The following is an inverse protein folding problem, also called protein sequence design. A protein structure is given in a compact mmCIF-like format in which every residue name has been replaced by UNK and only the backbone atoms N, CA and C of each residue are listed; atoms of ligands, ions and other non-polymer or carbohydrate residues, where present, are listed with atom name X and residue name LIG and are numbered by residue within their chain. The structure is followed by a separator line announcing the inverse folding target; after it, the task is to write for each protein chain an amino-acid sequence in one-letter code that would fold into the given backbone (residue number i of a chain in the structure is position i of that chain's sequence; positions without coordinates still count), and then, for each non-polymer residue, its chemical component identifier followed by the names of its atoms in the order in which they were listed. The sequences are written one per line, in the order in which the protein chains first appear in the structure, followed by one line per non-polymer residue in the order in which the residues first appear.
data_IF_989149909323
#
_entry.id   IF_989149909323
#
_cell.length_a   1.000
_cell.length_b   1.000
_cell.length_c   1.000
_cell.angle_alpha   90.00
_cell.angle_beta   90.00
_cell.angle_gamma   90.00
#
_symmetry.space_group_name_H-M   'P 1'
#
loop_
_entity.id
_entity.type
_entity.pdbx_description
1 polymer ?
#
# COMPACT_ATOMS: atom_id res chain seq x y z
N UNK A 1 36.15 30.05 -46.01
CA UNK A 1 34.33 29.90 -45.61
C UNK A 1 33.94 29.15 -45.61
N UNK A 2 33.72 27.68 -46.25
CA UNK A 2 33.52 26.51 -46.46
C UNK A 2 33.53 25.61 -44.77
N UNK A 3 34.69 25.70 -44.21
CA UNK A 3 34.86 25.34 -42.78
C UNK A 3 34.32 25.24 -41.93
N UNK A 4 33.59 26.69 -41.73
CA UNK A 4 32.79 27.63 -40.45
C UNK A 4 31.15 27.03 -40.43
N UNK A 5 30.81 26.85 -42.13
CA UNK A 5 29.68 26.46 -42.19
C UNK A 5 29.07 24.99 -41.72
N UNK A 6 30.46 24.72 -41.76
CA UNK A 6 30.28 22.97 -41.64
C UNK A 6 30.25 22.33 -40.31
N UNK A 7 30.97 23.06 -39.46
CA UNK A 7 31.24 23.26 -38.05
C UNK A 7 29.87 23.48 -37.21
N UNK A 8 29.28 24.66 -37.49
CA UNK A 8 27.93 25.22 -37.04
C UNK A 8 26.79 24.41 -37.53
N UNK A 9 26.95 23.54 -38.84
CA UNK A 9 26.20 22.46 -39.27
C UNK A 9 25.89 21.42 -38.07
N UNK A 10 27.46 21.09 -37.44
CA UNK A 10 27.56 19.67 -36.72
C UNK A 10 27.33 20.06 -35.31
N UNK A 11 27.29 20.97 -34.90
CA UNK A 11 27.06 21.54 -33.41
C UNK A 11 25.80 21.41 -33.10
N UNK A 12 25.06 22.29 -34.18
CA UNK A 12 23.81 22.62 -34.26
C UNK A 12 22.96 20.82 -34.03
N UNK A 13 23.08 19.81 -34.65
CA UNK A 13 22.97 18.44 -34.99
C UNK A 13 22.93 17.64 -33.72
N UNK A 14 24.05 18.26 -32.89
CA UNK A 14 24.55 17.58 -31.63
C UNK A 14 23.65 18.03 -30.18
N UNK A 15 23.71 19.92 -30.43
CA UNK A 15 22.83 20.15 -29.76
C UNK A 15 21.25 19.37 -29.61
N UNK A 16 20.80 19.18 -30.89
CA UNK A 16 19.61 18.66 -30.88
C UNK A 16 19.43 17.22 -30.34
N UNK A 17 20.36 16.39 -30.91
CA UNK A 17 20.45 14.75 -30.12
C UNK A 17 20.29 15.04 -28.56
N UNK A 18 21.33 15.93 -27.98
CA UNK A 18 21.19 16.04 -26.48
C UNK A 18 20.05 16.31 -26.20
N UNK A 19 19.07 17.11 -26.19
CA UNK A 19 17.77 17.61 -25.76
C UNK A 19 16.58 16.81 -25.89
N UNK A 20 16.98 16.06 -27.14
CA UNK A 20 15.88 15.03 -27.10
C UNK A 20 16.66 14.05 -25.92
N UNK A 21 17.49 13.39 -26.05
CA UNK A 21 17.93 12.37 -24.79
C UNK A 21 17.80 13.06 -23.13
N UNK A 22 17.65 14.08 -23.18
CA UNK A 22 17.46 14.34 -21.81
C UNK A 22 15.88 14.57 -21.30
N UNK A 23 15.22 15.17 -22.09
CA UNK A 23 13.72 14.90 -22.11
C UNK A 23 13.19 13.50 -22.07
N UNK A 24 13.73 12.97 -22.96
CA UNK A 24 12.80 11.39 -23.00
C UNK A 24 13.53 10.28 -21.54
N UNK A 25 15.09 10.87 -21.18
CA UNK A 25 15.52 10.77 -19.87
C UNK A 25 14.31 10.95 -19.05
N UNK A 26 13.91 12.15 -18.51
CA UNK A 26 12.55 13.06 -17.90
C UNK A 26 11.03 12.22 -18.01
N UNK A 27 10.95 11.73 -19.18
CA UNK A 27 9.69 11.53 -19.18
C UNK A 27 9.84 10.33 -18.44
N UNK A 28 10.82 9.09 -18.93
CA UNK A 28 11.12 8.13 -18.48
C UNK A 28 10.90 8.20 -16.74
N UNK A 29 11.73 8.84 -16.48
CA UNK A 29 11.73 9.52 -14.43
C UNK A 29 10.15 9.85 -14.03
N UNK A 30 9.74 10.41 -14.73
CA UNK A 30 7.95 10.78 -14.64
C UNK A 30 7.32 9.56 -14.13
N UNK A 31 7.07 8.63 -15.60
CA UNK A 31 6.35 7.25 -15.88
C UNK A 31 6.84 6.29 -14.14
N UNK A 32 8.24 6.16 -14.28
CA UNK A 32 8.44 5.20 -12.92
C UNK A 32 7.92 5.83 -11.72
N UNK A 33 7.78 7.53 -11.14
CA UNK A 33 7.66 8.11 -10.53
C UNK A 33 5.88 7.70 -10.49
N UNK A 34 5.21 7.92 -11.33
CA UNK A 34 3.62 7.95 -11.49
C UNK A 34 3.60 6.14 -10.93
N UNK A 35 4.04 5.42 -11.70
CA UNK A 35 3.45 3.88 -11.05
C UNK A 35 4.12 3.53 -9.73
N UNK A 36 5.21 3.99 -9.34
CA UNK A 36 5.62 3.64 -7.96
C UNK A 36 4.76 4.48 -6.87
N UNK A 37 4.00 5.32 -7.49
CA UNK A 37 2.91 6.37 -6.56
C UNK A 37 1.71 5.32 -6.37
N UNK A 38 1.17 4.78 -7.58
CA UNK A 38 0.07 3.86 -7.77
C UNK A 38 0.30 2.76 -6.49
N UNK A 39 1.46 2.25 -7.24
CA UNK A 39 1.92 1.56 -5.99
C UNK A 39 1.84 1.18 -4.69
N UNK A 40 2.32 2.40 -4.21
CA UNK A 40 2.41 3.06 -3.06
C UNK A 40 0.77 2.95 -2.64
N UNK A 41 0.09 3.73 -3.04
CA UNK A 41 -1.44 4.39 -2.77
C UNK A 41 -2.10 2.69 -2.89
N UNK A 42 -2.08 2.05 -3.83
CA UNK A 42 -2.70 0.03 -3.16
C UNK A 42 -2.23 -0.67 -2.18
N UNK A 43 -0.84 -0.11 -1.69
CA UNK A 43 -0.17 -0.92 -0.96
C UNK A 43 -0.89 -0.28 0.57
N UNK A 44 -0.93 1.17 0.80
CA UNK A 44 -1.64 1.60 1.98
C UNK A 44 -3.00 1.07 1.80
N UNK A 45 -3.72 1.17 0.92
CA UNK A 45 -5.32 0.92 1.15
C UNK A 45 -5.23 -0.86 1.40
N UNK A 46 -4.25 -1.64 0.86
CA UNK A 46 -4.37 -3.16 1.43
C UNK A 46 -3.68 -3.35 2.65
N UNK A 47 -3.21 -2.21 2.84
CA UNK A 47 -2.45 -2.66 4.62
C UNK A 47 -3.81 -1.80 5.49
N UNK A 48 -4.55 -0.77 5.40
CA UNK A 48 -5.90 0.10 5.75
C UNK A 48 -6.79 -1.83 5.99
N UNK A 49 -7.05 -1.93 4.83
CA UNK A 49 -7.95 -3.34 4.44
C UNK A 49 -7.31 -4.16 5.18
N UNK A 50 -6.39 -4.48 5.71
CA UNK A 50 -6.07 -5.84 6.25
C UNK A 50 -5.87 -5.65 7.58
N UNK A 51 -5.69 -4.12 7.87
CA UNK A 51 -6.06 -3.64 9.56
C UNK A 51 -7.50 -3.81 9.79
N UNK A 52 -8.49 -3.55 9.05
CA UNK A 52 -9.95 -3.63 9.59
C UNK A 52 -10.51 -5.07 9.81
N UNK A 53 -9.22 -5.64 9.09
CA UNK A 53 -9.16 -7.72 9.22
C UNK A 53 -8.14 -7.65 10.49
N UNK A 54 -8.19 -6.95 11.58
CA UNK A 54 -7.67 -7.97 12.82
C UNK A 54 -8.28 -9.00 13.13
N UNK A 55 -7.75 -10.18 12.34
CA UNK A 55 -8.52 -11.40 12.40
C UNK A 55 -9.60 -11.17 13.93
N UNK A 56 -10.79 -11.51 13.72
CA UNK A 56 -11.55 -11.68 15.38
C UNK A 56 -10.84 -12.85 16.22
N UNK A 57 -10.62 -12.61 17.23
CA UNK A 57 -10.10 -13.67 17.89
C UNK A 57 -11.09 -14.42 17.97
N UNK A 58 -11.24 -15.58 17.76
CA UNK A 58 -12.53 -16.36 17.87
C UNK A 58 -12.31 -16.94 19.29
N UNK A 59 -12.95 -17.12 20.06
CA UNK A 59 -13.84 -17.45 21.48
C UNK A 59 -14.42 -17.98 21.86
N UNK A 60 -13.75 -18.90 22.94
CA UNK A 60 -15.36 -20.05 23.59
C UNK A 60 -15.32 -19.40 25.10
N UNK A 61 -14.40 -18.16 25.46
CA UNK A 61 -14.57 -18.05 26.77
C UNK A 61 -14.09 -16.80 26.86
N UNK A 62 -14.43 -16.07 27.75
CA UNK A 62 -13.62 -14.31 28.48
C UNK A 62 -12.60 -14.38 28.55
N UNK A 63 -11.83 -15.00 29.15
CA UNK A 63 -10.46 -15.09 29.14
C UNK A 63 -9.72 -15.05 28.08
N UNK A 64 -9.90 -15.65 26.47
CA UNK A 64 -9.15 -16.04 24.96
C UNK A 64 -8.87 -14.81 24.81
N UNK A 65 -9.59 -13.58 25.27
CA UNK A 65 -9.58 -12.48 24.45
C UNK A 65 -8.93 -11.67 25.36
N UNK A 66 -7.90 -11.95 26.31
CA UNK A 66 -7.04 -11.09 27.15
C UNK A 66 -5.82 -10.25 25.66
N UNK A 67 -5.21 -10.93 24.77
CA UNK A 67 -4.57 -10.06 24.17
C UNK A 67 -5.40 -8.91 23.29
N UNK A 68 -6.56 -8.44 23.44
CA UNK A 68 -7.15 -7.78 22.84
C UNK A 68 -6.88 -6.24 23.90
N UNK A 69 -6.50 -5.17 23.48
CA UNK A 69 -6.39 -4.08 24.48
C UNK A 69 -7.80 -3.19 24.45
N UNK A 70 -8.44 -3.22 25.06
CA UNK A 70 -9.30 -2.19 25.15
C UNK A 70 -9.47 -1.18 26.18
N UNK A 71 -9.47 0.37 25.56
CA UNK A 71 -9.49 1.56 26.45
C UNK A 71 -10.28 1.56 27.26
N UNK A 72 -10.17 1.98 28.48
CA UNK A 72 -11.31 2.16 29.20
C UNK A 72 -12.27 3.10 28.92
N UNK A 73 -13.52 3.57 29.17
CA UNK A 73 -14.14 2.06 29.96
C UNK A 73 -14.31 0.72 30.19
N UNK A 74 -14.18 0.26 28.63
CA UNK A 74 -14.54 -1.13 27.89
C UNK A 74 -13.92 -2.02 28.05
N UNK A 75 -14.36 -3.43 28.29
CA UNK A 75 -13.83 -4.70 29.03
C UNK A 75 -13.96 -5.34 28.07
N UNK A 76 -12.58 -6.18 27.42
CA UNK A 76 -13.04 -7.45 26.66
C UNK A 76 -14.00 -8.00 26.60
N UNK A 77 -14.83 -8.88 25.74
CA UNK A 77 -16.18 -9.73 26.39
C UNK A 77 -15.72 -10.60 24.96
N UNK A 78 -16.63 -11.89 25.11
CA UNK A 78 -16.51 -12.82 24.34
C UNK A 78 -17.53 -13.25 23.70
N UNK A 79 -18.50 -12.34 22.28
CA UNK A 79 -19.42 -12.50 21.84
C UNK A 79 -20.13 -13.86 21.56
N UNK A 80 -20.58 -14.46 21.79
CA UNK A 80 -20.97 -15.94 21.02
C UNK A 80 -21.66 -15.74 20.14
N UNK A 81 -21.55 -15.85 19.17
CA UNK A 81 -22.25 -15.69 17.89
C UNK A 81 -22.64 -17.40 17.82
N UNK A 82 -24.02 -17.95 17.61
CA UNK A 82 -24.55 -18.92 17.46
C UNK A 82 -24.25 -19.52 16.07
N UNK A 83 -23.98 -18.50 15.45
CA UNK A 83 -24.22 -18.97 13.99
C UNK A 83 -22.58 -19.78 13.44
N UNK A 84 -21.58 -19.05 14.03
CA UNK A 84 -20.24 -20.22 13.99
C UNK A 84 -20.26 -21.50 14.77
N UNK A 85 -20.65 -22.91 14.50
CA UNK A 85 -20.39 -24.43 14.88
C UNK A 85 -19.03 -25.06 14.47
N UNK A 86 -17.98 -24.96 14.68
CA UNK A 86 -16.80 -25.58 14.54
C UNK A 86 -16.26 -26.99 15.21
N UNK A 87 -16.55 -28.09 14.39
CA UNK A 87 -16.71 -29.08 15.32
C UNK A 87 -17.31 -29.27 16.72
N UNK A 88 -18.46 -29.11 16.37
CA UNK A 88 -20.13 -28.93 17.79
C UNK A 88 -19.67 -28.21 19.13
N UNK A 89 -18.70 -27.19 18.76
CA UNK A 89 -18.62 -26.38 19.54
C UNK A 89 -18.84 -24.42 19.39
N UNK A 90 -19.91 -23.92 19.86
CA UNK A 90 -19.95 -22.80 19.95
C UNK A 90 -18.86 -21.74 19.86
N UNK A 91 -18.08 -20.93 18.62
CA UNK A 91 -17.50 -19.62 18.74
C UNK A 91 -18.32 -18.32 18.45
N UNK A 92 -17.71 -17.29 19.22
CA UNK A 92 -17.82 -16.12 19.62
C UNK A 92 -16.68 -15.32 18.61
N UNK A 93 -16.68 -14.03 19.04
CA UNK A 93 -15.70 -12.83 18.57
C UNK A 93 -15.01 -12.37 19.67
N UNK A 94 -14.09 -11.86 19.83
CA UNK A 94 -13.86 -10.69 21.15
C UNK A 94 -14.21 -9.65 20.89
N UNK A 95 -15.07 -9.10 21.79
CA UNK A 95 -15.00 -7.73 21.12
C UNK A 95 -14.82 -6.46 22.29
N UNK A 96 -14.97 -5.36 22.38
CA UNK A 96 -15.05 -4.17 23.54
C UNK A 96 -15.86 -3.89 23.77
N UNK A 97 -16.84 -3.98 24.75
CA UNK A 97 -17.78 -3.48 25.33
C UNK A 97 -17.77 -2.47 26.25
#
# INVERSE_FOLDING_TARGET
MYVRQKISFINNKLIKIYSISYIERGENMTEIIKFVNVMIILLSVFIIAMNVNASPVLCQRNYECYEQICLPPKKHWCNILELVRINGFYLGLCACI
#
